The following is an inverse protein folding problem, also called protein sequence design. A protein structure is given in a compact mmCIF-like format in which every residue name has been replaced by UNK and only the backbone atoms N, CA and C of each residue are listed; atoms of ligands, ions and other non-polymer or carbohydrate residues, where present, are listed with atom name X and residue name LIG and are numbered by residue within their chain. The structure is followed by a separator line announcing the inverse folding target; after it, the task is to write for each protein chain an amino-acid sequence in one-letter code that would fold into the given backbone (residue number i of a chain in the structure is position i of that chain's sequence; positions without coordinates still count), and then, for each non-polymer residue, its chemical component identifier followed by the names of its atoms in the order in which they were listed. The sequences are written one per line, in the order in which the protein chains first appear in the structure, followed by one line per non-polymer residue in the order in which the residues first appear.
data_IF_585838006501
#
_entry.id   IF_585838006501
#
_cell.length_a   1.000
_cell.length_b   1.000
_cell.length_c   1.000
_cell.angle_alpha   90.00
_cell.angle_beta   90.00
_cell.angle_gamma   90.00
#
_symmetry.space_group_name_H-M   'P 1'
#
loop_
_entity.id
_entity.type
_entity.pdbx_description
1 polymer ?
#
# COMPACT_ATOMS: atom_id res chain seq x y z
N UNK A 1 0.80 23.98 -19.97
CA UNK A 1 1.61 24.76 -19.62
C UNK A 1 2.84 24.93 -19.74
N UNK A 2 3.71 23.53 -20.35
CA UNK A 2 4.95 23.61 -20.74
C UNK A 2 5.31 23.29 -22.50
N UNK A 3 4.64 22.11 -22.75
CA UNK A 3 4.38 21.59 -24.08
C UNK A 3 4.74 20.16 -23.85
N UNK A 4 5.69 20.27 -22.70
CA UNK A 4 6.21 18.70 -22.12
C UNK A 4 5.32 17.72 -22.43
N UNK A 5 5.37 16.60 -22.14
CA UNK A 5 4.97 15.40 -22.30
C UNK A 5 4.21 15.26 -20.37
N UNK A 6 2.76 15.19 -20.14
CA UNK A 6 2.77 14.59 -19.09
C UNK A 6 3.57 14.06 -18.05
N UNK A 7 4.06 13.58 -16.76
CA UNK A 7 4.51 12.94 -16.17
C UNK A 7 3.82 11.29 -16.08
N UNK A 8 4.25 10.96 -15.90
CA UNK A 8 3.24 9.07 -15.81
C UNK A 8 2.56 9.20 -14.81
N UNK A 9 1.10 8.76 -14.79
CA UNK A 9 0.31 8.46 -13.71
C UNK A 9 1.02 7.60 -12.53
N UNK A 10 1.16 8.34 -11.11
CA UNK A 10 1.43 7.94 -10.05
C UNK A 10 0.61 7.50 -9.61
N UNK A 11 0.25 6.30 -8.06
CA UNK A 11 -0.42 6.19 -7.31
C UNK A 11 -0.60 7.52 -6.51
N UNK A 12 -1.71 7.82 -6.34
CA UNK A 12 -2.24 9.02 -5.06
C UNK A 12 -1.55 8.72 -3.82
N UNK A 13 -1.27 9.30 -3.06
CA UNK A 13 -0.52 9.46 -1.49
C UNK A 13 -1.15 10.35 -0.43
N UNK A 14 -1.52 10.16 0.13
CA UNK A 14 -2.13 11.34 1.17
C UNK A 14 -2.05 10.44 2.42
N UNK A 15 -1.88 11.26 4.14
CA UNK A 15 -1.61 10.94 5.11
C UNK A 15 -2.62 11.69 5.93
N UNK A 16 -2.95 10.92 7.27
CA UNK A 16 -3.63 11.81 8.71
C UNK A 16 -3.05 11.75 9.60
N UNK A 17 -2.65 12.33 10.54
CA UNK A 17 -1.58 11.97 11.73
C UNK A 17 -3.54 12.40 12.94
N UNK A 18 -3.93 11.17 13.51
CA UNK A 18 -5.25 10.83 14.15
C UNK A 18 -4.87 10.89 15.70
N UNK A 19 -4.47 12.06 16.78
CA UNK A 19 -3.92 11.45 18.05
C UNK A 19 -2.92 10.99 18.38
N UNK A 20 -2.53 9.51 18.36
CA UNK A 20 -0.98 9.10 18.09
C UNK A 20 -0.65 8.61 17.32
N UNK A 21 -1.76 8.01 16.29
CA UNK A 21 -1.29 7.27 15.16
C UNK A 21 -1.20 8.16 13.98
N UNK A 22 -0.07 7.41 13.24
CA UNK A 22 0.28 8.05 11.76
C UNK A 22 -0.64 6.59 10.60
N UNK A 23 -1.58 7.40 10.00
CA UNK A 23 -2.21 6.86 9.12
C UNK A 23 -2.13 7.05 7.30
N UNK A 24 -1.62 6.47 6.83
CA UNK A 24 -1.13 6.76 5.37
C UNK A 24 -1.89 5.96 4.32
N UNK A 25 -2.02 6.78 3.18
CA UNK A 25 -2.78 6.06 2.13
C UNK A 25 -2.45 6.06 0.90
N UNK A 26 -2.16 5.12 -0.40
CA UNK A 26 -1.90 5.25 -1.13
C UNK A 26 -2.87 4.13 -2.71
N UNK A 27 -3.05 4.41 -3.69
CA UNK A 27 -3.86 4.05 -4.30
C UNK A 27 -5.22 4.01 -4.19
N UNK A 28 -5.80 2.83 -4.49
CA UNK A 28 -7.40 3.14 -4.88
C UNK A 28 -7.55 2.52 -3.54
N UNK A 29 -8.65 3.20 -2.92
CA UNK A 29 -9.55 3.25 -1.74
C UNK A 29 -11.25 1.99 -1.84
N UNK A 30 -11.37 2.04 -3.02
CA UNK A 30 -12.42 1.22 -3.65
C UNK A 30 -12.20 -0.16 -4.09
N UNK A 31 -11.94 -1.31 -2.95
CA UNK A 31 -11.62 -2.44 -3.76
C UNK A 31 -12.86 -3.00 -2.83
N UNK A 32 -13.49 -4.60 -3.70
CA UNK A 32 -14.29 -5.67 -2.42
C UNK A 32 -13.39 -6.58 -1.69
N UNK A 33 -11.75 -6.54 -2.37
CA UNK A 33 -10.83 -7.40 -1.84
C UNK A 33 -9.62 -6.49 -0.67
N UNK A 34 -9.32 -7.33 0.80
CA UNK A 34 -8.69 -6.51 1.04
C UNK A 34 -8.12 -7.47 2.05
N UNK A 35 -6.71 -7.26 2.49
CA UNK A 35 -6.03 -8.24 3.36
C UNK A 35 -5.39 -7.45 4.14
N UNK A 36 -5.19 -8.03 5.39
CA UNK A 36 -4.37 -7.49 6.63
C UNK A 36 -3.30 -8.37 7.25
N UNK A 37 -1.88 -7.13 7.28
CA UNK A 37 -0.91 -7.95 7.76
C UNK A 37 -0.72 -6.93 9.30
N UNK A 38 -0.14 -7.54 10.28
CA UNK A 38 -0.24 -6.75 11.51
C UNK A 38 -1.33 -7.06 12.58
N UNK A 39 -1.46 -5.91 13.51
CA UNK A 39 -2.68 -6.28 14.26
C UNK A 39 -3.22 -4.52 14.36
N UNK A 40 -4.63 -4.38 14.13
CA UNK A 40 -5.24 -3.09 14.81
C UNK A 40 -5.18 -2.57 15.67
N UNK A 41 -5.70 -3.65 16.57
CA UNK A 41 -5.18 -3.81 17.99
C UNK A 41 -3.71 -3.29 18.62
N UNK A 42 -2.85 -3.44 18.14
CA UNK A 42 -1.47 -3.00 18.77
C UNK A 42 -1.33 -1.85 17.75
N UNK A 43 -2.33 -1.18 17.04
CA UNK A 43 -2.01 0.39 16.39
C UNK A 43 -0.98 -0.02 15.61
N UNK A 44 -0.72 -1.50 14.78
CA UNK A 44 0.23 -1.77 13.89
C UNK A 44 0.05 -2.59 12.52
N UNK A 45 -0.16 -2.12 11.52
CA UNK A 45 -1.31 -2.55 10.88
C UNK A 45 -1.01 -2.20 9.22
N UNK A 46 -1.03 -2.67 8.46
CA UNK A 46 -1.43 -2.51 6.51
C UNK A 46 -2.31 -3.11 6.27
N UNK A 47 -3.30 -2.81 5.53
CA UNK A 47 -4.23 -2.79 4.63
C UNK A 47 -4.03 -2.83 3.17
N UNK A 48 -3.91 -3.77 2.54
CA UNK A 48 -4.03 -4.28 1.30
C UNK A 48 -5.16 -4.64 0.47
N UNK A 49 -5.37 -3.39 -1.09
CA UNK A 49 -6.53 -3.39 -1.76
C UNK A 49 -6.07 -4.26 -2.65
N UNK A 50 -6.80 -5.78 -2.76
CA UNK A 50 -6.22 -6.12 -4.38
C UNK A 50 -7.63 -6.02 -5.71
N UNK A 51 -6.86 -6.17 -6.52
CA UNK A 51 -7.91 -6.33 -7.75
C UNK A 51 -7.14 -7.74 -9.43
N UNK A 52 -7.71 -8.29 -9.07
CA UNK A 52 -7.22 -9.54 -9.86
C UNK A 52 -6.25 -10.44 -9.87
N UNK A 53 -5.85 -10.35 -8.25
CA UNK A 53 -4.13 -10.30 -7.42
C UNK A 53 -3.59 -9.63 -7.42
N UNK A 54 -3.82 -8.22 -7.79
CA UNK A 54 -2.81 -7.29 -8.01
C UNK A 54 -2.72 -6.07 -7.45
N UNK A 55 -1.86 -6.04 -6.21
CA UNK A 55 -2.17 -4.34 -5.29
C UNK A 55 -2.52 -3.13 -6.26
N UNK A 56 -3.69 -2.41 -5.85
CA UNK A 56 -4.09 -1.28 -6.34
C UNK A 56 -4.21 -0.35 -5.74
N UNK A 57 -4.18 -0.96 -4.00
CA UNK A 57 -4.16 0.34 -2.95
C UNK A 57 -3.73 -0.39 -1.50
N UNK A 58 -3.59 0.41 -1.08
CA UNK A 58 -2.69 0.42 0.40
C UNK A 58 -3.00 1.29 1.78
N UNK A 59 -3.58 0.91 2.85
CA UNK A 59 -3.42 2.02 3.78
C UNK A 59 -2.51 1.09 5.06
N UNK A 60 -1.87 2.15 5.62
CA UNK A 60 -0.58 1.46 6.88
C UNK A 60 -1.00 2.84 8.11
N UNK A 61 -1.37 2.29 9.42
CA UNK A 61 -0.96 2.50 10.37
C UNK A 61 0.73 2.31 10.96
N UNK A 62 0.69 3.44 11.09
CA UNK A 62 2.04 3.36 12.12
C UNK A 62 3.31 2.93 11.19
N UNK A 63 3.20 2.74 10.07
CA UNK A 63 4.13 1.81 9.31
C UNK A 63 4.63 2.62 7.97
N UNK A 64 4.61 3.51 8.18
CA UNK A 64 4.68 4.62 6.97
C UNK A 64 6.30 4.28 6.36
N UNK A 65 7.07 3.85 6.79
CA UNK A 65 8.25 3.59 6.26
C UNK A 65 8.34 2.13 5.26
N UNK A 66 6.93 1.29 5.19
CA UNK A 66 6.55 0.43 3.74
C UNK A 66 6.11 1.04 2.98
N UNK A 67 5.43 2.67 3.08
CA UNK A 67 4.82 3.63 1.72
C UNK A 67 5.65 3.22 0.62
N UNK A 68 7.04 3.24 0.67
CA UNK A 68 7.87 3.35 -0.73
C UNK A 68 7.82 1.79 -1.59
N UNK A 69 7.54 1.01 -0.69
CA UNK A 69 7.37 -0.41 -0.85
C UNK A 69 5.98 -0.75 -2.07
N UNK A 70 4.73 0.01 -0.90
CA UNK A 70 3.72 -0.40 -1.61
C UNK A 70 3.91 0.88 -2.82
N UNK A 71 3.89 1.79 -2.83
CA UNK A 71 4.10 2.61 -3.99
C UNK A 71 4.16 1.91 -5.18
N UNK A 72 5.59 0.98 -5.17
CA UNK A 72 6.50 0.21 -6.14
C UNK A 72 5.67 -1.02 -6.48
N UNK A 73 5.23 -1.98 -5.83
CA UNK A 73 4.20 -2.62 -5.69
C UNK A 73 3.22 -2.54 -6.71
N UNK A 74 2.33 -1.28 -6.69
CA UNK A 74 1.25 -1.13 -6.83
C UNK A 74 1.68 -0.25 -8.68
N UNK A 75 2.77 0.24 -8.67
CA UNK A 75 3.42 0.82 -9.98
C UNK A 75 3.91 -0.20 -10.88
N UNK A 76 4.30 -1.28 -10.53
CA UNK A 76 4.73 -2.74 -11.13
C UNK A 76 3.09 -3.63 -11.38
N UNK A 77 2.23 -3.62 -10.35
CA UNK A 77 0.82 -3.63 -11.18
C UNK A 77 1.50 -6.14 -10.95
N UNK A 78 2.12 -6.04 -10.77
CA UNK A 78 2.47 -7.40 -10.67
C UNK A 78 1.71 -8.33 -9.84
N UNK A 79 1.04 -9.60 -10.04
CA UNK A 79 0.32 -10.58 -9.41
C UNK A 79 0.89 -10.73 -8.12
N UNK A 80 0.86 -10.73 -6.97
CA UNK A 80 1.03 -11.07 -5.87
C UNK A 80 0.87 -12.66 -5.31
N UNK A 81 1.69 -12.65 -4.20
CA UNK A 81 1.38 -14.14 -3.37
C UNK A 81 0.65 -13.51 -2.22
N UNK A 82 -0.61 -13.81 -2.00
CA UNK A 82 -1.44 -12.92 -0.52
C UNK A 82 -0.94 -13.90 0.41
N UNK A 83 -0.15 -14.61 0.83
CA UNK A 83 -0.12 -15.41 1.78
C UNK A 83 1.68 -14.66 2.48
N UNK A 84 2.25 -14.51 0.94
CA UNK A 84 4.02 -13.70 1.43
C UNK A 84 3.41 -11.98 1.56
N UNK A 85 2.45 -11.85 0.88
CA UNK A 85 1.95 -10.34 1.20
C UNK A 85 1.55 -10.23 2.85
N UNK A 86 1.21 -11.11 3.51
CA UNK A 86 0.48 -10.63 4.70
C UNK A 86 1.05 -11.43 6.00
N UNK A 87 2.27 -11.79 5.40
CA UNK A 87 3.22 -13.01 6.03
C UNK A 87 4.22 -11.74 7.16
N UNK A 88 4.64 -11.54 8.34
CA UNK A 88 4.77 -10.32 9.09
C UNK A 88 6.28 -10.82 8.91
N UNK A 89 6.87 -11.81 8.66
CA UNK A 89 8.17 -12.58 8.62
C UNK A 89 8.55 -11.77 6.76
N UNK A 90 7.68 -11.79 6.20
CA UNK A 90 8.36 -11.50 4.12
C UNK A 90 8.43 -9.84 4.42
N UNK A 91 9.62 -9.54 4.48
CA UNK A 91 9.96 -8.05 4.02
C UNK A 91 9.18 -7.50 2.56
N UNK A 92 8.08 -6.75 3.23
CA UNK A 92 7.71 -6.30 1.14
C UNK A 92 8.63 -6.12 0.26
N UNK A 93 9.84 -5.35 0.66
CA UNK A 93 10.87 -4.90 -0.78
C UNK A 93 11.34 -6.29 -1.20
N UNK A 94 11.16 -7.19 -0.73
CA UNK A 94 11.36 -8.92 -1.86
C UNK A 94 10.65 -9.47 -2.33
N UNK A 95 9.36 -8.60 -2.18
CA UNK A 95 8.19 -8.96 -3.03
C UNK A 95 8.29 -7.75 -4.60
N UNK A 96 9.14 -7.19 -4.09
CA UNK A 96 9.12 -6.07 -5.59
C UNK A 96 10.23 -6.32 -6.52
#
# INVERSE_FOLDING_TARGET
MLAQPLPATVPVWFWTDQFDSNIQFIGAMQSEHWLVRGSVEAHNAIWFALQEGRLVGAITLNQGREMRHLRRLIQQGNVVDEKLLTDPLVALKSLI
#
